data_IF_436119604254
#
_entry.id   IF_436119604254
#
_cell.length_a   1.000
_cell.length_b   1.000
_cell.length_c   1.000
_cell.angle_alpha   90.00
_cell.angle_beta   90.00
_cell.angle_gamma   90.00
#
_symmetry.space_group_name_H-M   'P 1'
#
loop_
_entity.id
_entity.type
_entity.pdbx_description
1 polymer ?
#
# COMPACT_ATOMS: atom_id res chain seq x y z
N UNK A 1 31.90 -18.90 14.37
CA UNK A 1 32.38 -19.41 13.18
C UNK A 1 31.51 -19.04 12.34
N UNK A 2 31.40 -18.30 11.21
CA UNK A 2 31.74 -16.90 10.72
C UNK A 2 31.14 -16.24 10.69
N UNK A 3 31.09 -14.82 11.31
CA UNK A 3 31.02 -13.60 11.16
C UNK A 3 29.96 -13.20 9.44
N UNK A 4 28.92 -12.81 9.92
CA UNK A 4 27.83 -12.11 8.97
C UNK A 4 27.54 -10.66 9.50
N UNK A 5 28.71 -10.34 9.78
CA UNK A 5 28.62 -8.81 10.00
C UNK A 5 28.58 -8.07 9.05
N UNK A 6 27.27 -7.10 8.62
CA UNK A 6 27.42 -6.31 7.85
C UNK A 6 25.68 -5.76 7.57
N UNK A 7 25.40 -5.01 8.26
CA UNK A 7 24.57 -3.79 7.30
C UNK A 7 23.47 -4.14 6.92
N UNK A 8 22.19 -3.77 7.69
CA UNK A 8 21.11 -2.38 7.22
C UNK A 8 20.35 -2.98 8.81
N UNK A 9 20.46 -2.16 9.88
CA UNK A 9 20.12 -0.55 10.24
C UNK A 9 18.37 -0.53 9.44
N UNK A 10 18.04 -1.06 10.76
CA UNK A 10 16.44 -0.02 10.92
C UNK A 10 15.91 -1.12 12.00
N UNK A 11 15.87 -1.04 13.31
CA UNK A 11 14.91 -1.06 14.30
C UNK A 11 13.57 -0.17 13.90
N UNK A 12 13.00 -0.18 12.84
CA UNK A 12 12.08 0.17 12.55
C UNK A 12 10.86 0.39 13.84
N UNK A 13 10.95 1.08 14.73
CA UNK A 13 9.95 1.29 15.64
C UNK A 13 8.01 0.54 15.31
N UNK A 14 7.76 -0.21 16.03
CA UNK A 14 6.28 -0.79 16.76
C UNK A 14 6.21 0.51 16.89
N UNK A 15 4.97 1.10 15.93
CA UNK A 15 4.50 2.33 15.99
C UNK A 15 2.95 1.82 15.69
N UNK A 16 2.04 1.27 16.82
CA UNK A 16 0.50 1.14 16.75
C UNK A 16 -0.03 2.09 15.64
N UNK A 17 -0.79 2.01 14.89
CA UNK A 17 -1.55 3.22 13.81
C UNK A 17 -2.75 2.75 13.68
N UNK A 18 -3.73 2.66 14.36
CA UNK A 18 -5.08 2.05 14.06
C UNK A 18 -5.57 3.89 14.11
N UNK A 19 -6.01 4.00 12.78
CA UNK A 19 -6.49 5.06 12.28
C UNK A 19 -5.75 5.88 11.94
N UNK A 20 -6.16 6.74 10.62
CA UNK A 20 -6.84 7.25 10.00
C UNK A 20 -6.37 7.23 8.51
N UNK A 21 -7.06 8.11 7.52
CA UNK A 21 -7.00 8.39 6.24
C UNK A 21 -5.20 9.90 6.58
N UNK A 22 -4.56 9.16 6.79
CA UNK A 22 -3.61 10.58 7.17
C UNK A 22 -3.33 10.65 5.65
N UNK A 23 -3.55 12.22 5.38
CA UNK A 23 -2.13 12.12 4.10
C UNK A 23 -0.74 11.80 3.87
N UNK A 24 -0.64 10.73 3.40
CA UNK A 24 0.74 10.64 2.90
C UNK A 24 1.86 10.95 2.84
N UNK A 25 1.45 12.58 2.53
CA UNK A 25 2.45 13.74 1.97
C UNK A 25 2.72 14.35 3.61
N UNK A 26 2.05 14.98 4.75
CA UNK A 26 2.23 14.96 5.90
C UNK A 26 2.34 13.79 6.77
N UNK A 27 2.66 12.70 6.61
CA UNK A 27 3.67 11.70 7.42
C UNK A 27 5.01 11.45 6.39
N UNK A 28 5.21 12.18 5.21
CA UNK A 28 6.84 12.42 4.89
C UNK A 28 7.12 13.45 5.38
N UNK A 29 6.41 14.37 5.06
CA UNK A 29 6.80 15.85 5.79
C UNK A 29 7.26 15.67 7.44
N UNK A 30 6.27 14.95 8.36
CA UNK A 30 6.60 14.81 9.74
C UNK A 30 8.27 14.60 10.09
N UNK A 31 8.30 13.23 8.85
CA UNK A 31 9.94 12.47 8.91
C UNK A 31 10.53 13.64 8.26
N UNK A 32 10.73 14.56 7.57
CA UNK A 32 11.43 15.49 7.10
C UNK A 32 12.23 14.88 5.62
N UNK A 33 11.37 13.57 5.41
CA UNK A 33 11.69 13.25 3.86
C UNK A 33 11.70 14.03 3.29
N UNK A 34 13.03 14.23 1.96
CA UNK A 34 12.98 15.25 1.34
C UNK A 34 13.45 13.90 -0.53
N UNK A 35 13.31 14.63 -0.89
CA UNK A 35 13.76 14.16 -2.24
C UNK A 35 13.25 12.69 -2.71
N UNK A 36 14.04 11.93 -3.49
CA UNK A 36 13.36 10.65 -3.49
C UNK A 36 13.07 9.68 -2.42
N UNK A 37 13.61 9.59 -1.47
CA UNK A 37 12.97 9.33 -0.33
C UNK A 37 11.52 9.51 0.29
N UNK A 38 11.57 10.79 0.04
CA UNK A 38 9.87 11.40 0.11
C UNK A 38 9.25 10.90 -0.97
N UNK A 39 9.37 10.61 -2.15
CA UNK A 39 8.52 10.02 -3.31
C UNK A 39 7.91 8.43 -2.91
N UNK A 40 9.39 8.08 -2.44
CA UNK A 40 9.27 6.04 -2.06
C UNK A 40 8.68 6.01 -1.08
N UNK A 41 8.73 6.81 0.24
CA UNK A 41 7.87 6.86 1.15
C UNK A 41 6.23 7.14 0.67
N UNK A 42 5.80 8.22 0.34
CA UNK A 42 4.30 8.67 -0.13
C UNK A 42 4.22 7.37 -1.15
N UNK A 43 4.67 6.95 -2.11
CA UNK A 43 4.14 5.64 -2.70
C UNK A 43 4.05 4.41 -2.02
N UNK A 44 5.16 4.54 -1.29
CA UNK A 44 4.63 3.13 -0.43
C UNK A 44 2.87 2.98 0.84
N UNK A 45 3.05 4.44 1.35
CA UNK A 45 2.17 5.02 2.01
C UNK A 45 1.19 4.54 1.32
N UNK A 46 1.27 5.26 0.06
CA UNK A 46 -0.30 5.29 -0.54
C UNK A 46 -0.65 4.22 -1.00
N UNK A 47 0.19 3.23 -1.10
CA UNK A 47 -0.24 1.40 -1.64
C UNK A 47 -0.31 0.94 0.08
N UNK A 48 0.43 1.11 0.57
CA UNK A 48 -0.37 0.14 1.95
C UNK A 48 -1.35 0.84 2.51
N UNK A 49 -1.97 2.41 2.77
CA UNK A 49 -2.73 2.72 3.29
C UNK A 49 -4.19 2.74 2.32
N UNK A 50 -4.05 1.83 0.93
CA UNK A 50 -5.15 1.33 0.34
C UNK A 50 -5.58 2.07 -1.01
N UNK A 51 -5.42 3.46 -1.04
CA UNK A 51 -5.36 4.50 -1.76
C UNK A 51 -4.85 4.11 -3.02
N UNK A 52 -4.20 2.83 -3.63
CA UNK A 52 -3.54 2.81 -4.56
C UNK A 52 -4.20 1.69 -5.03
N UNK A 53 -4.84 0.78 -4.30
CA UNK A 53 -5.06 -0.89 -4.15
C UNK A 53 -6.35 -0.84 -4.55
N UNK A 54 -7.47 -0.61 -4.81
CA UNK A 54 -8.69 -0.57 -5.41
C UNK A 54 -8.53 -1.64 -6.92
N UNK A 55 -8.02 -1.85 -7.27
CA UNK A 55 -7.27 -3.21 -8.50
C UNK A 55 -7.36 -4.18 -7.79
N UNK A 56 -6.37 -4.34 -6.25
CA UNK A 56 -6.55 -5.43 -5.79
C UNK A 56 -7.11 -5.82 -4.64
N UNK A 57 -7.66 -4.92 -4.02
CA UNK A 57 -8.82 -5.09 -3.55
C UNK A 57 -10.16 -5.86 -4.20
N UNK A 58 -10.29 -5.28 -5.32
CA UNK A 58 -11.30 -5.96 -6.30
C UNK A 58 -10.70 -6.94 -6.77
N UNK A 59 -9.76 -7.68 -7.07
CA UNK A 59 -8.91 -8.95 -7.63
C UNK A 59 -8.95 -10.18 -6.04
N UNK A 60 -9.12 -9.26 -4.77
CA UNK A 60 -9.34 -10.48 -3.96
C UNK A 60 -10.44 -10.79 -3.90
N UNK A 61 -11.88 -9.66 -4.07
CA UNK A 61 -13.32 -9.97 -4.21
C UNK A 61 -13.80 -10.47 -4.80
N UNK A 62 -13.40 -10.92 -6.08
CA UNK A 62 -13.21 -11.41 -7.17
C UNK A 62 -12.80 -13.39 -7.13
N UNK A 63 -11.37 -13.07 -6.44
CA UNK A 63 -11.09 -14.44 -6.01
C UNK A 63 -12.00 -15.29 -4.86
N UNK A 64 -11.97 -14.28 -3.87
CA UNK A 64 -13.10 -15.04 -3.31
C UNK A 64 -14.62 -15.37 -3.51
N UNK A 65 -15.34 -14.89 -4.40
CA UNK A 65 -16.44 -15.11 -5.08
C UNK A 65 -16.13 -16.20 -6.35
N UNK A 66 -14.57 -16.91 -6.60
CA UNK A 66 -14.22 -17.77 -7.11
C UNK A 66 -14.05 -17.25 -8.99
N UNK A 67 -14.32 -15.98 -9.25
CA UNK A 67 -15.16 -15.60 -10.42
C UNK A 67 -13.51 -15.48 -10.85
N UNK A 68 -13.03 -16.16 -12.44
CA UNK A 68 -12.37 -16.34 -13.22
C UNK A 68 -12.66 -16.05 -14.37
N UNK A 69 -11.38 -16.06 -15.39
CA UNK A 69 -11.65 -15.29 -16.54
C UNK A 69 -12.33 -14.11 -17.18
N UNK A 70 -13.35 -13.58 -17.87
CA UNK A 70 -13.98 -12.67 -18.59
C UNK A 70 -15.32 -12.06 -16.99
N UNK A 71 -15.62 -13.04 -16.11
CA UNK A 71 -16.22 -12.97 -14.78
C UNK A 71 -15.65 -11.83 -14.41
N UNK A 72 -14.62 -12.45 -13.58
CA UNK A 72 -13.58 -11.79 -12.67
C UNK A 72 -13.17 -10.76 -13.19
N UNK A 73 -12.83 -10.30 -14.48
CA UNK A 73 -12.45 -8.88 -15.10
C UNK A 73 -13.50 -8.12 -15.35
N UNK A 74 -14.52 -8.46 -15.84
CA UNK A 74 -16.14 -7.17 -15.51
C UNK A 74 -16.20 -7.24 -14.07
N UNK A 75 -16.44 -7.64 -13.15
CA UNK A 75 -16.40 -7.87 -11.50
C UNK A 75 -15.30 -6.78 -11.29
N UNK A 76 -13.85 -7.28 -11.66
CA UNK A 76 -12.88 -5.84 -11.34
C UNK A 76 -12.86 -4.76 -11.61
N UNK A 77 -13.48 -4.63 -12.90
CA UNK A 77 -13.50 -3.49 -13.44
C UNK A 77 -14.53 -2.64 -13.09
N UNK A 78 -16.05 -3.43 -12.80
CA UNK A 78 -17.43 -3.14 -12.39
C UNK A 78 -17.05 -2.06 -10.56
N UNK A 79 -16.08 -2.98 -9.93
CA UNK A 79 -15.74 -2.44 -8.96
C UNK A 79 -14.55 -1.50 -8.65
N UNK A 80 -13.43 -1.38 -9.10
CA UNK A 80 -12.71 -0.58 -9.34
C UNK A 80 -13.13 0.95 -9.85
N UNK A 81 -14.39 0.87 -10.35
CA UNK A 81 -15.01 2.31 -11.34
C UNK A 81 -15.89 2.57 -10.28
N UNK A 82 -16.84 1.53 -9.35
CA UNK A 82 -17.46 1.94 -8.29
C UNK A 82 -16.50 2.38 -6.31
N UNK A 83 -15.35 2.14 -6.68
CA UNK A 83 -14.27 2.35 -5.52
C UNK A 83 -13.41 4.18 -5.51
N UNK A 84 -14.12 4.42 -7.03
CA UNK A 84 -13.55 5.61 -7.44
C UNK A 84 -14.70 6.66 -7.59
N UNK A 85 -15.99 6.00 -7.41
CA UNK A 85 -17.03 7.02 -7.25
C UNK A 85 -16.92 7.84 -5.74
#
# INVERSE_FOLDING_TARGET
MKTWISLIALTLATLSGAAQAADCQAQAAEKKLAGAAKNSFVKKCERESGAGDAGAACDAKAAEKKLAGAAKNSFVKKCVADAAK
#
